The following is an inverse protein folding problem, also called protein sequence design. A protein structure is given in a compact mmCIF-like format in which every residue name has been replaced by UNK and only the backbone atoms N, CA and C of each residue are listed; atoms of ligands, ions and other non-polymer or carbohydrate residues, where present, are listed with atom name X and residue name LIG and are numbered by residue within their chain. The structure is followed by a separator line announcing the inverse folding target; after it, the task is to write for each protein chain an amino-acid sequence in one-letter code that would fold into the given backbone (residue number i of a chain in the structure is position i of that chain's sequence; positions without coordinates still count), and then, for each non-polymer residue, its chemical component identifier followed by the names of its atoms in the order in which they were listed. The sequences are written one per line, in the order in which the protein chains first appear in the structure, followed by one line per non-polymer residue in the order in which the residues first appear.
data_IF_515288243678
#
_entry.id   IF_515288243678
#
_cell.length_a   1.000
_cell.length_b   1.000
_cell.length_c   1.000
_cell.angle_alpha   90.00
_cell.angle_beta   90.00
_cell.angle_gamma   90.00
#
_symmetry.space_group_name_H-M   'P 1'
#
loop_
_entity.id
_entity.type
_entity.pdbx_description
1 polymer ?
#
# COMPACT_ATOMS: atom_id res chain seq x y z
N UNK A 1 23.86 50.44 5.55
CA UNK A 1 23.34 49.78 6.68
C UNK A 1 23.96 50.40 7.92
N UNK A 2 22.64 50.83 8.95
CA UNK A 2 23.24 51.81 9.57
C UNK A 2 23.36 51.21 10.99
N UNK A 3 24.23 50.65 11.89
CA UNK A 3 24.63 50.06 12.95
C UNK A 3 23.97 50.30 14.36
N UNK A 4 22.67 49.97 15.29
CA UNK A 4 22.62 50.30 16.33
C UNK A 4 23.61 49.83 17.25
N UNK A 5 23.77 50.04 18.45
CA UNK A 5 25.15 50.29 19.97
C UNK A 5 26.00 48.82 19.50
N UNK A 6 26.87 48.91 19.52
CA UNK A 6 27.90 47.80 19.62
C UNK A 6 28.44 47.53 21.15
N UNK A 7 28.67 46.31 21.68
CA UNK A 7 28.89 45.60 22.56
C UNK A 7 30.49 44.95 22.34
N UNK A 8 31.06 44.39 22.33
CA UNK A 8 32.55 43.73 21.91
C UNK A 8 33.42 43.21 22.81
N UNK A 9 33.99 42.40 22.72
CA UNK A 9 35.08 41.62 23.02
C UNK A 9 36.28 40.96 22.08
N UNK A 10 37.23 40.92 22.12
CA UNK A 10 38.28 40.89 21.17
C UNK A 10 38.88 39.73 21.58
N UNK A 11 38.86 38.17 21.01
CA UNK A 11 39.66 36.91 21.00
C UNK A 11 39.98 36.67 19.96
N UNK A 12 41.25 37.15 19.23
CA UNK A 12 41.73 36.32 17.55
C UNK A 12 41.57 37.29 17.01
N UNK A 13 41.59 36.60 15.62
CA UNK A 13 41.15 37.62 14.53
C UNK A 13 39.58 37.45 14.20
N UNK A 14 39.06 37.04 15.36
CA UNK A 14 37.66 37.38 15.32
C UNK A 14 37.36 37.89 16.43
N UNK A 15 36.07 39.09 16.58
CA UNK A 15 35.54 39.98 17.45
C UNK A 15 34.19 39.36 17.85
N UNK A 16 33.80 38.89 18.86
CA UNK A 16 32.30 38.82 18.74
C UNK A 16 31.70 40.18 19.53
N UNK A 17 30.39 40.27 19.03
CA UNK A 17 30.13 41.03 19.76
C UNK A 17 28.38 40.81 19.21
N UNK A 18 27.42 41.62 19.41
CA UNK A 18 25.73 41.52 19.98
C UNK A 18 25.59 43.08 18.80
N UNK A 19 24.62 42.72 17.65
CA UNK A 19 23.77 43.68 16.81
C UNK A 19 22.68 43.73 17.22
N UNK A 20 22.09 45.30 16.90
CA UNK A 20 20.57 45.32 16.61
C UNK A 20 20.61 46.30 15.62
N UNK A 21 20.12 45.50 14.53
CA UNK A 21 19.22 46.68 13.22
C UNK A 21 17.93 46.83 13.38
N UNK A 22 17.64 48.06 12.59
CA UNK A 22 16.66 48.64 12.29
C UNK A 22 15.60 48.29 12.13
N UNK A 23 15.41 46.86 11.77
CA UNK A 23 14.66 45.84 11.17
C UNK A 23 13.69 45.17 12.68
N UNK A 24 14.56 45.45 13.67
CA UNK A 24 14.42 44.68 14.73
C UNK A 24 14.73 43.47 15.24
N UNK A 25 15.92 42.73 13.92
CA UNK A 25 16.52 41.61 14.19
C UNK A 25 17.74 41.92 15.02
N UNK A 26 17.97 41.08 15.58
CA UNK A 26 19.34 40.78 16.41
C UNK A 26 20.49 40.18 15.81
N UNK A 27 21.47 40.40 15.88
CA UNK A 27 22.84 38.93 15.88
C UNK A 27 23.60 39.37 17.13
N UNK A 28 23.56 38.03 17.55
CA UNK A 28 24.95 37.83 18.58
C UNK A 28 26.37 36.64 18.04
N UNK A 29 27.22 36.85 17.82
CA UNK A 29 28.13 35.91 17.21
C UNK A 29 29.63 36.84 16.81
N UNK A 30 30.44 35.75 16.00
CA UNK A 30 31.47 36.17 15.51
C UNK A 30 31.78 37.16 14.15
N UNK A 31 32.53 38.06 14.52
CA UNK A 31 33.03 38.74 12.94
C UNK A 31 33.95 38.87 12.57
N UNK A 32 34.34 39.23 11.21
CA UNK A 32 35.73 39.49 10.28
C UNK A 32 35.62 40.54 9.44
N UNK A 33 36.58 41.41 9.36
CA UNK A 33 36.17 42.90 8.27
C UNK A 33 34.90 43.02 8.19
N UNK A 34 34.04 43.94 9.82
CA UNK A 34 32.73 44.08 9.65
C UNK A 34 31.71 43.07 8.74
N UNK A 35 32.02 41.86 9.24
CA UNK A 35 31.01 41.10 8.28
C UNK A 35 30.67 40.03 9.56
N UNK A 36 29.71 39.19 9.11
CA UNK A 36 28.94 38.20 10.50
C UNK A 36 30.18 36.99 9.72
N UNK A 37 30.44 36.36 10.44
CA UNK A 37 31.42 35.49 9.85
C UNK A 37 31.52 34.25 11.31
N UNK A 38 31.99 33.24 11.16
CA UNK A 38 31.97 32.23 12.15
C UNK A 38 30.39 31.50 12.65
N UNK A 39 30.39 31.11 14.02
CA UNK A 39 29.05 30.97 14.60
C UNK A 39 28.61 31.78 14.89
N UNK A 40 27.61 31.99 15.27
CA UNK A 40 26.65 33.13 15.66
C UNK A 40 24.89 33.33 15.63
N UNK A 41 24.10 33.93 16.72
CA UNK A 41 22.74 33.47 16.91
C UNK A 41 21.98 34.48 16.03
N UNK A 42 21.23 34.48 15.32
CA UNK A 42 20.10 35.49 15.13
C UNK A 42 19.25 35.42 15.34
N UNK A 43 18.39 36.82 15.32
CA UNK A 43 17.02 36.40 16.07
C UNK A 43 16.33 37.52 14.96
N UNK A 44 15.28 36.95 14.03
CA UNK A 44 14.86 37.62 13.51
C UNK A 44 13.81 38.25 13.36
N UNK A 45 13.28 39.65 12.44
CA UNK A 45 11.62 40.22 12.99
C UNK A 45 10.52 39.38 13.37
N UNK A 46 10.25 38.48 12.24
CA UNK A 46 9.19 37.35 12.38
C UNK A 46 9.49 36.73 13.58
N UNK A 47 10.31 36.73 14.87
CA UNK A 47 10.23 35.28 15.97
C UNK A 47 11.16 34.93 15.52
N UNK A 48 11.32 34.67 14.67
CA UNK A 48 12.65 33.14 14.13
C UNK A 48 13.89 33.56 14.58
N UNK A 49 14.50 32.04 15.32
CA UNK A 49 15.95 32.11 16.05
C UNK A 49 16.51 31.19 14.72
N UNK A 50 17.60 31.63 14.48
CA UNK A 50 19.01 30.65 14.59
C UNK A 50 19.55 30.75 15.29
N UNK A 51 20.63 29.82 15.00
CA UNK A 51 21.38 28.76 15.64
C UNK A 51 22.94 28.16 14.98
N UNK A 52 23.87 28.79 14.50
CA UNK A 52 24.61 28.23 13.43
C UNK A 52 26.17 28.88 12.85
N UNK A 53 26.19 28.32 11.52
CA UNK A 53 27.56 28.80 10.79
C UNK A 53 26.95 29.84 9.69
N UNK A 54 27.62 31.32 10.31
CA UNK A 54 27.45 32.44 9.33
C UNK A 54 29.11 32.76 8.52
N UNK A 55 28.85 33.40 7.32
CA UNK A 55 29.73 33.39 6.09
C UNK A 55 29.62 34.45 5.58
N UNK A 56 30.22 35.84 5.42
CA UNK A 56 30.01 37.39 4.90
C UNK A 56 28.45 37.52 4.73
N UNK A 57 27.75 37.34 6.28
CA UNK A 57 26.59 37.59 6.67
C UNK A 57 25.80 37.07 6.23
N UNK A 58 25.61 35.74 5.47
CA UNK A 58 24.46 34.81 5.29
C UNK A 58 24.79 33.57 6.05
N UNK A 59 23.60 32.98 6.26
CA UNK A 59 23.83 31.89 7.25
C UNK A 59 24.06 30.37 5.77
N UNK A 60 25.65 29.78 6.19
CA UNK A 60 25.79 29.16 5.88
C UNK A 60 26.55 27.64 6.70
N UNK A 61 26.96 26.76 5.83
CA UNK A 61 27.43 25.28 6.86
C UNK A 61 26.61 25.30 7.82
N UNK A 62 26.44 24.31 8.75
CA UNK A 62 25.63 24.05 9.86
C UNK A 62 24.71 24.83 10.97
N UNK A 63 23.50 24.86 10.95
CA UNK A 63 22.69 25.30 11.68
C UNK A 63 21.52 25.19 12.32
N UNK A 64 21.00 25.28 13.12
CA UNK A 64 19.35 25.32 13.42
C UNK A 64 18.89 26.56 13.90
N UNK A 65 17.26 25.98 12.96
CA UNK A 65 16.56 27.61 12.52
C UNK A 65 14.92 27.00 13.53
N UNK A 66 14.72 27.72 14.36
CA UNK A 66 13.37 27.60 15.10
C UNK A 66 12.65 29.01 14.71
N UNK A 67 11.55 28.29 14.06
CA UNK A 67 10.34 29.23 13.68
C UNK A 67 9.25 29.48 14.61
N UNK A 68 8.93 30.87 14.27
CA UNK A 68 7.73 31.12 15.44
C UNK A 68 6.29 30.43 15.93
N UNK A 69 5.98 29.53 14.84
CA UNK A 69 5.08 29.01 14.79
C UNK A 69 5.86 27.26 15.80
N UNK A 70 6.96 27.16 16.43
CA UNK A 70 7.37 26.10 16.55
C UNK A 70 7.93 24.99 15.73
N UNK A 71 7.86 25.08 14.40
CA UNK A 71 8.59 24.29 13.33
C UNK A 71 10.04 24.57 13.83
N UNK A 72 10.85 23.54 13.37
CA UNK A 72 12.67 23.12 13.20
C UNK A 72 12.92 23.05 12.19
N UNK A 73 14.13 23.22 12.20
CA UNK A 73 15.02 22.58 10.95
C UNK A 73 16.50 22.77 11.72
N UNK A 74 16.86 21.78 11.35
CA UNK A 74 18.43 21.30 11.75
C UNK A 74 19.24 20.98 10.07
N UNK A 75 20.05 21.68 10.27
CA UNK A 75 20.73 20.98 8.77
C UNK A 75 21.45 22.03 8.45
N UNK A 76 22.07 21.69 6.78
CA UNK A 76 22.89 22.24 6.21
C UNK A 76 22.61 23.46 5.49
N UNK A 77 23.21 24.40 5.49
CA UNK A 77 22.80 26.09 5.24
C UNK A 77 23.64 26.14 3.61
N UNK A 78 22.78 26.96 2.79
CA UNK A 78 23.83 27.56 1.80
C UNK A 78 22.53 29.06 1.20
N UNK A 79 23.67 29.84 1.46
CA UNK A 79 23.56 31.36 1.30
C UNK A 79 22.09 31.68 1.59
N UNK A 80 22.13 31.49 2.65
CA UNK A 80 20.34 31.34 3.28
C UNK A 80 19.31 30.63 3.23
N UNK A 81 19.72 29.73 2.36
CA UNK A 81 18.68 28.31 2.67
C UNK A 81 18.95 27.29 3.10
N UNK A 82 17.99 26.42 3.09
CA UNK A 82 17.84 24.81 3.71
C UNK A 82 19.28 24.41 2.67
N UNK A 83 19.48 23.27 2.87
CA UNK A 83 20.59 22.56 1.82
C UNK A 83 21.06 21.44 2.37
N UNK A 84 21.28 20.05 1.36
CA UNK A 84 22.29 19.75 1.70
C UNK A 84 21.56 18.17 2.77
N UNK A 85 21.86 17.96 3.50
CA UNK A 85 21.26 16.59 4.46
C UNK A 85 20.79 17.61 5.32
N UNK A 86 19.41 17.65 6.53
CA UNK A 86 18.82 18.12 7.17
C UNK A 86 17.58 17.28 7.78
N UNK A 87 17.57 17.46 9.35
CA UNK A 87 16.04 16.78 9.63
C UNK A 87 15.08 18.44 9.80
N UNK A 88 13.58 18.35 9.63
CA UNK A 88 12.90 19.17 9.58
C UNK A 88 11.59 18.88 10.80
N UNK A 89 11.47 19.78 11.53
CA UNK A 89 10.29 19.16 12.68
C UNK A 89 9.14 20.03 13.21
N UNK A 90 8.18 19.18 12.44
CA UNK A 90 6.91 20.58 12.68
C UNK A 90 6.42 20.07 14.41
N UNK A 91 5.64 21.74 14.80
CA UNK A 91 5.18 21.88 16.12
C UNK A 91 4.06 20.75 15.97
N UNK A 92 3.38 20.19 15.40
CA UNK A 92 2.53 19.09 15.36
C UNK A 92 2.81 17.51 15.50
N UNK A 93 4.68 17.65 15.48
CA UNK A 93 5.10 16.12 15.67
C UNK A 93 6.03 15.50 14.45
N UNK A 94 5.15 15.76 13.06
CA UNK A 94 5.65 15.49 11.75
C UNK A 94 7.10 15.63 11.98
N UNK A 95 7.68 14.93 11.22
CA UNK A 95 9.34 15.01 10.83
C UNK A 95 9.47 14.77 9.54
N UNK A 96 10.49 15.00 8.94
CA UNK A 96 11.28 14.51 7.84
C UNK A 96 12.98 14.73 8.28
N UNK A 97 13.58 13.59 7.70
CA UNK A 97 14.93 13.50 7.63
C UNK A 97 15.51 13.06 6.38
N UNK A 98 16.19 14.09 5.68
CA UNK A 98 16.57 13.88 4.45
C UNK A 98 17.47 14.66 3.74
N UNK A 99 17.76 14.52 2.07
CA UNK A 99 18.06 15.75 1.47
C UNK A 99 17.31 16.93 1.42
N UNK A 100 17.99 18.44 1.27
CA UNK A 100 17.54 19.57 0.55
C UNK A 100 17.96 20.02 -0.36
N UNK A 101 16.51 20.62 -1.42
CA UNK A 101 17.58 20.88 -2.64
C UNK A 101 17.65 22.85 -2.57
N UNK A 102 18.36 23.51 -3.07
CA UNK A 102 18.25 25.08 -3.35
C UNK A 102 16.62 25.28 -4.30
N UNK A 103 15.84 25.31 -3.56
CA UNK A 103 14.69 26.00 -4.33
C UNK A 103 13.43 26.32 -3.74
N UNK A 104 13.33 27.94 -3.55
CA UNK A 104 11.64 28.10 -3.34
C UNK A 104 12.28 29.74 -2.86
N UNK A 105 11.61 30.38 -4.28
CA UNK A 105 12.17 32.40 -4.16
C UNK A 105 11.66 32.54 -2.96
N UNK A 106 12.18 33.86 -2.96
CA UNK A 106 12.23 34.87 -2.11
C UNK A 106 11.76 34.96 -0.31
N UNK A 107 12.09 34.08 0.49
CA UNK A 107 11.77 34.29 1.70
C UNK A 107 12.59 33.49 2.64
N UNK A 108 13.72 34.28 3.46
CA UNK A 108 14.59 33.22 4.20
C UNK A 108 13.98 32.39 5.29
N UNK A 109 14.50 31.19 4.83
CA UNK A 109 14.06 29.75 5.57
C UNK A 109 12.66 29.61 4.94
N UNK A 110 12.31 29.79 3.86
CA UNK A 110 11.66 29.23 2.98
C UNK A 110 11.35 27.80 2.83
N UNK A 111 10.11 27.36 3.32
CA UNK A 111 9.88 25.82 3.22
C UNK A 111 10.25 25.36 1.54
N UNK A 112 11.65 25.06 1.77
CA UNK A 112 11.88 24.43 0.15
C UNK A 112 11.53 23.39 0.26
N UNK A 113 10.51 23.41 -1.04
CA UNK A 113 9.51 22.18 -1.28
C UNK A 113 10.41 20.80 -1.08
N UNK A 114 9.58 20.54 -0.12
CA UNK A 114 10.13 19.78 1.16
C UNK A 114 10.74 19.03 0.39
N UNK A 115 11.62 18.32 0.59
CA UNK A 115 12.44 16.95 -0.16
C UNK A 115 12.48 16.63 -1.35
N UNK A 116 13.54 17.45 -2.21
CA UNK A 116 13.77 16.54 -3.45
C UNK A 116 14.46 15.80 -3.10
N UNK A 117 14.69 14.51 -3.40
CA UNK A 117 15.41 13.33 -2.57
C UNK A 117 15.23 12.09 -2.14
N UNK A 118 16.01 11.67 -1.36
CA UNK A 118 15.82 10.60 -0.91
C UNK A 118 15.80 10.71 1.22
N UNK A 119 14.63 10.36 1.56
CA UNK A 119 14.40 10.46 3.08
C UNK A 119 13.25 9.85 3.75
N UNK A 120 13.22 10.22 4.85
CA UNK A 120 12.56 9.57 6.25
C UNK A 120 11.63 10.65 6.48
N UNK A 121 9.85 9.76 6.39
CA UNK A 121 9.19 11.14 7.06
C UNK A 121 8.08 10.45 7.77
N UNK A 122 7.69 10.80 8.90
CA UNK A 122 6.29 10.41 9.47
C UNK A 122 5.50 11.16 9.10
N UNK A 123 4.54 9.89 8.68
CA UNK A 123 3.25 10.19 8.04
C UNK A 123 2.56 10.44 8.93
N UNK A 124 1.09 11.50 9.01
CA UNK A 124 -0.32 11.07 10.06
C UNK A 124 -0.42 9.64 11.15
N UNK A 125 -0.48 10.01 12.46
CA UNK A 125 -0.78 8.58 13.66
C UNK A 125 0.64 7.79 13.70
N UNK A 126 1.66 8.00 13.29
CA UNK A 126 2.97 7.68 13.48
C UNK A 126 3.09 6.55 12.39
N UNK A 127 2.69 6.31 11.17
CA UNK A 127 3.23 5.94 9.80
C UNK A 127 4.59 6.32 9.80
N UNK A 128 5.18 5.68 9.41
CA UNK A 128 6.69 5.90 8.52
C UNK A 128 6.90 5.94 7.15
N UNK A 129 7.13 6.68 6.32
CA UNK A 129 7.67 6.26 4.92
C UNK A 129 9.43 6.70 4.82
N UNK A 130 9.42 5.56 3.79
CA UNK A 130 11.26 5.99 3.36
C UNK A 130 11.35 5.66 2.05
N UNK A 131 11.24 6.50 1.29
CA UNK A 131 11.55 6.64 -0.05
C UNK A 131 12.04 8.08 -0.77
N UNK A 132 11.96 8.13 -1.97
CA UNK A 132 12.01 9.47 -2.66
C UNK A 132 10.97 10.38 -2.78
N UNK A 133 10.89 11.41 -2.68
CA UNK A 133 10.32 12.98 -2.87
C UNK A 133 10.36 13.65 -3.94
N UNK A 134 9.09 14.29 -4.38
CA UNK A 134 9.39 15.43 -5.48
C UNK A 134 8.42 16.30 -5.02
N UNK A 135 9.08 17.66 -4.46
CA UNK A 135 8.34 18.53 -4.28
C UNK A 135 7.55 18.34 -2.74
N UNK A 136 7.76 17.63 -1.28
CA UNK A 136 6.90 17.38 -0.74
C UNK A 136 6.39 16.04 -0.64
N UNK A 137 5.78 15.42 -1.62
CA UNK A 137 5.21 14.31 -2.22
C UNK A 137 6.16 12.87 -2.23
N UNK A 138 5.88 11.92 -1.76
CA UNK A 138 5.92 10.61 -2.14
C UNK A 138 6.37 10.55 -3.89
N UNK A 139 7.12 10.08 -4.25
CA UNK A 139 7.54 10.06 -5.63
C UNK A 139 8.51 9.65 -5.75
N UNK A 140 8.37 8.21 -6.93
CA UNK A 140 9.31 6.76 -7.14
C UNK A 140 9.22 5.57 -6.21
N UNK A 141 10.21 5.11 -6.13
CA UNK A 141 9.91 3.92 -4.82
C UNK A 141 10.19 4.60 -4.03
N UNK A 142 9.69 3.76 -2.80
CA UNK A 142 9.11 3.82 -0.77
C UNK A 142 8.74 2.90 -0.30
N UNK A 143 9.04 3.19 0.78
CA UNK A 143 8.24 2.11 1.12
C UNK A 143 7.89 2.13 2.97
N UNK A 144 6.67 2.05 3.26
CA UNK A 144 5.84 2.56 4.25
C UNK A 144 5.15 1.51 5.52
N UNK A 145 6.23 2.19 6.77
CA UNK A 145 5.90 1.44 8.04
C UNK A 145 5.02 1.94 8.53
N UNK A 146 3.50 0.80 8.86
CA UNK A 146 2.36 1.40 9.32
C UNK A 146 2.36 1.58 11.20
N UNK A 147 1.67 2.02 12.13
CA UNK A 147 1.63 2.18 13.06
C UNK A 147 1.41 0.83 13.67
N UNK A 148 0.64 0.10 13.01
CA UNK A 148 -0.10 -1.13 13.76
C UNK A 148 1.45 -2.15 13.26
N UNK A 149 2.42 -2.22 12.60
CA UNK A 149 3.43 -3.08 12.56
C UNK A 149 3.07 -3.57 11.19
N UNK A 150 2.43 -3.28 10.46
CA UNK A 150 2.12 -3.65 8.51
C UNK A 150 3.11 -2.83 8.01
N UNK A 151 3.43 -2.87 6.79
CA UNK A 151 4.27 -2.70 5.88
C UNK A 151 3.82 -2.94 4.45
N UNK A 152 4.34 -1.53 3.79
CA UNK A 152 4.04 -1.72 2.44
C UNK A 152 5.33 -1.08 1.25
N UNK A 153 5.50 -1.84 0.53
CA UNK A 153 6.71 -1.32 -0.30
C UNK A 153 5.80 -0.96 -1.77
N UNK A 154 5.68 0.17 -2.48
CA UNK A 154 5.60 0.46 -3.73
C UNK A 154 6.33 1.33 -4.40
N UNK A 155 5.60 2.06 -5.48
CA UNK A 155 5.94 2.88 -6.39
C UNK A 155 4.83 3.88 -6.38
N UNK A 156 5.17 4.83 -6.08
CA UNK A 156 4.16 6.45 -6.10
C UNK A 156 4.89 7.01 -7.24
N UNK A 157 3.60 7.25 -8.46
CA UNK A 157 3.59 7.87 -9.26
C UNK A 157 2.15 8.99 -9.44
N UNK A 158 2.15 10.09 -9.55
CA UNK A 158 1.60 11.25 -9.82
C UNK A 158 -0.32 10.45 -8.93
N UNK A 159 0.03 10.35 -8.00
CA UNK A 159 -1.17 9.84 -6.98
C UNK A 159 -1.58 8.60 -7.05
N UNK A 160 -0.80 7.72 -7.87
CA UNK A 160 -1.13 6.36 -8.18
C UNK A 160 -0.15 5.79 -7.18
N UNK A 161 -0.56 4.55 -6.40
CA UNK A 161 0.26 3.94 -5.25
C UNK A 161 0.61 2.18 -6.02
N UNK A 162 1.46 1.29 -6.56
CA UNK A 162 1.42 0.66 -6.82
C UNK A 162 2.27 -0.46 -5.82
N UNK A 163 1.92 -1.35 -5.32
CA UNK A 163 2.77 -2.21 -4.37
C UNK A 163 2.53 -3.35 -3.82
N UNK A 164 3.48 -3.55 -2.63
CA UNK A 164 2.75 -4.76 -2.07
C UNK A 164 2.76 -4.65 -0.30
N UNK A 165 1.61 -4.78 0.07
CA UNK A 165 1.38 -4.32 1.38
C UNK A 165 1.35 -5.95 2.31
N UNK A 166 2.49 -5.56 3.04
CA UNK A 166 2.01 -6.59 4.13
C UNK A 166 1.15 -6.13 5.52
N UNK A 167 0.07 -7.15 5.96
CA UNK A 167 -0.60 -6.61 7.33
C UNK A 167 0.34 -6.83 8.32
N UNK A 168 -0.50 -6.54 9.39
CA UNK A 168 0.42 -6.79 11.12
C UNK A 168 -0.16 -8.03 11.16
N UNK A 169 -1.19 -8.89 10.40
CA UNK A 169 -1.33 -10.47 10.67
C UNK A 169 -0.67 -11.42 9.87
N UNK A 170 0.05 -10.72 9.18
CA UNK A 170 1.16 -11.56 7.98
C UNK A 170 0.33 -11.56 6.25
N UNK A 171 -0.59 -10.82 6.44
CA UNK A 171 -1.57 -10.75 4.86
C UNK A 171 -0.77 -10.20 4.02
N UNK A 172 -0.72 -10.64 3.33
CA UNK A 172 -0.25 -9.95 1.60
C UNK A 172 -1.33 -9.55 0.65
N UNK A 173 -1.34 -8.25 0.19
CA UNK A 173 -1.89 -7.69 -0.78
C UNK A 173 -0.88 -7.12 -1.82
N UNK A 174 -0.79 -7.12 -3.18
CA UNK A 174 -0.44 -7.01 -4.24
C UNK A 174 -1.55 -6.72 -5.22
N UNK A 175 -1.10 -4.88 -5.53
CA UNK A 175 -2.14 -4.29 -6.54
C UNK A 175 -2.07 -3.04 -6.29
N UNK A 176 -2.59 -2.22 -7.37
CA UNK A 176 -2.82 -0.71 -6.59
C UNK A 176 -3.55 -0.24 -5.79
N UNK A 177 -2.84 0.87 -4.97
CA UNK A 177 -3.51 1.55 -3.70
C UNK A 177 -4.05 2.72 -4.04
N UNK A 178 -5.21 3.50 -3.89
CA UNK A 178 -5.35 4.86 -4.10
C UNK A 178 -6.03 5.28 -2.61
N UNK A 179 -5.34 6.45 -2.19
CA UNK A 179 -5.79 7.19 -1.12
C UNK A 179 -7.24 7.11 -1.33
N UNK A 180 -7.70 6.51 0.14
CA UNK A 180 -9.35 6.56 -0.20
C UNK A 180 -10.00 5.63 -0.33
N UNK A 181 -9.82 4.40 -1.72
CA UNK A 181 -11.19 3.62 -2.42
C UNK A 181 -10.38 2.98 -2.87
N UNK A 182 -10.17 1.11 -2.64
CA UNK A 182 -10.22 0.28 -2.93
C UNK A 182 -10.47 -0.01 -4.38
N UNK A 183 -10.59 -0.18 -5.55
CA UNK A 183 -11.13 -0.15 -6.52
C UNK A 183 -10.22 -0.64 -7.92
N UNK A 184 -10.31 -2.09 -8.65
CA UNK A 184 -9.55 -2.83 -9.46
C UNK A 184 -9.52 -4.31 -9.39
N UNK A 185 -8.89 -4.83 -10.24
CA UNK A 185 -8.76 -6.23 -10.32
C UNK A 185 -7.20 -6.30 -9.13
N UNK A 186 -7.60 -7.28 -8.02
CA UNK A 186 -6.63 -7.55 -7.46
C UNK A 186 -6.23 -8.61 -6.62
N UNK A 187 -4.84 -8.54 -6.52
CA UNK A 187 -4.66 -10.14 -6.44
C UNK A 187 -4.21 -10.03 -4.65
N UNK A 188 -4.81 -11.17 -3.61
CA UNK A 188 -4.70 -11.00 -2.61
C UNK A 188 -4.46 -12.17 -1.88
N UNK A 189 -3.22 -12.78 -0.99
CA UNK A 189 -2.99 -13.94 -0.51
C UNK A 189 -3.27 -13.92 1.15
N UNK A 190 -3.43 -14.70 1.74
CA UNK A 190 -3.85 -14.63 2.96
C UNK A 190 -3.25 -15.67 3.46
N UNK A 191 -2.89 -15.32 5.23
CA UNK A 191 -1.66 -16.13 5.93
C UNK A 191 -2.40 -17.34 6.02
N UNK A 192 -3.49 -17.88 6.08
CA UNK A 192 -3.92 -19.58 5.72
C UNK A 192 -3.76 -19.98 4.40
N UNK A 193 -3.13 -19.56 3.73
CA UNK A 193 -2.59 -20.24 2.16
C UNK A 193 -3.46 -19.91 1.22
N UNK A 194 -4.93 -19.51 1.55
CA UNK A 194 -5.48 -18.70 0.21
C UNK A 194 -5.25 -17.53 -0.23
N UNK A 195 -5.26 -17.76 -1.83
CA UNK A 195 -5.12 -16.31 -2.51
C UNK A 195 -6.96 -16.15 -3.25
N UNK A 196 -6.93 -14.50 -3.42
CA UNK A 196 -8.25 -14.17 -3.78
C UNK A 196 -7.63 -13.23 -5.78
N UNK A 197 -7.81 -13.74 -6.56
CA UNK A 197 -7.45 -12.46 -7.75
C UNK A 197 -8.82 -11.94 -8.11
N UNK A 198 -9.22 -10.97 -8.39
CA UNK A 198 -10.33 -10.20 -8.32
C UNK A 198 -11.25 -9.30 -7.90
N UNK A 199 -12.54 -8.67 -7.91
CA UNK A 199 -12.40 -7.23 -7.42
C UNK A 199 -13.08 -7.55 -5.65
N UNK A 200 -13.10 -5.88 -5.60
CA UNK A 200 -13.33 -5.97 -3.99
C UNK A 200 -14.66 -4.95 -4.14
N UNK A 201 -14.98 -4.97 -2.93
CA UNK A 201 -16.02 -4.00 -2.09
C UNK A 201 -15.71 -3.91 -0.92
N UNK A 202 -15.57 -2.86 -0.31
CA UNK A 202 -15.49 -2.97 1.36
C UNK A 202 -14.71 -3.66 1.76
N UNK A 203 -13.39 -3.96 1.37
CA UNK A 203 -12.69 -4.97 1.79
C UNK A 203 -13.01 -6.61 1.94
N UNK A 204 -14.35 -6.43 0.79
CA UNK A 204 -14.97 -8.18 0.46
C UNK A 204 -14.48 -7.86 -0.75
N UNK A 205 -14.72 -9.84 -1.37
CA UNK A 205 -14.72 -10.20 -2.49
C UNK A 205 -15.76 -9.76 -2.93
N UNK A 206 -16.06 -9.43 -4.22
CA UNK A 206 -16.77 -8.82 -5.15
C UNK A 206 -17.13 -8.98 -6.45
N UNK A 207 -17.56 -8.51 -7.56
CA UNK A 207 -17.84 -8.92 -8.82
C UNK A 207 -17.32 -10.19 -9.85
N UNK A 208 -16.40 -10.55 -10.08
CA UNK A 208 -15.51 -11.67 -10.55
C UNK A 208 -14.75 -12.17 -10.04
N UNK A 209 -13.94 -12.77 -9.10
CA UNK A 209 -13.13 -13.38 -9.21
C UNK A 209 -12.29 -14.68 -9.33
N UNK A 210 -11.44 -15.23 -8.85
CA UNK A 210 -10.60 -16.93 -8.78
C UNK A 210 -9.80 -16.74 -7.21
N UNK A 211 -10.61 -17.76 -6.74
CA UNK A 211 -10.28 -18.19 -5.54
C UNK A 211 -9.12 -19.62 -5.37
N UNK A 212 -8.48 -19.58 -4.77
CA UNK A 212 -7.48 -20.71 -4.72
C UNK A 212 -6.72 -20.72 -3.49
N UNK A 213 -6.48 -22.24 -3.43
CA UNK A 213 -6.23 -22.80 -1.82
C UNK A 213 -5.29 -23.26 -2.34
N UNK A 214 -3.72 -22.59 -1.11
CA UNK A 214 -2.56 -23.22 -1.49
C UNK A 214 -2.59 -24.51 -0.65
N UNK A 215 -3.45 -24.87 0.82
CA UNK A 215 -2.72 -25.37 1.69
C UNK A 215 -3.81 -26.31 1.64
N UNK A 216 -3.13 -27.44 2.42
CA UNK A 216 -4.65 -28.67 3.19
C UNK A 216 -5.31 -27.79 4.29
N UNK A 217 -6.62 -28.58 4.43
CA UNK A 217 -7.22 -27.90 5.32
C UNK A 217 -8.27 -28.82 5.78
N UNK A 218 -9.46 -28.47 6.90
CA UNK A 218 -10.56 -29.53 6.90
C UNK A 218 -11.31 -28.93 5.92
N UNK A 219 -11.53 -27.91 5.21
CA UNK A 219 -12.26 -27.86 4.49
C UNK A 219 -12.20 -27.63 2.84
N UNK A 220 -11.05 -27.45 2.66
CA UNK A 220 -10.09 -27.71 1.33
C UNK A 220 -8.81 -28.26 1.54
N UNK A 221 -8.47 -29.03 0.28
CA UNK A 221 -7.49 -29.35 -0.24
C UNK A 221 -6.28 -28.66 -1.04
N UNK A 222 -5.01 -28.44 -0.84
CA UNK A 222 -4.15 -27.61 -1.53
C UNK A 222 -4.59 -27.78 -3.09
N UNK A 223 -4.55 -26.96 -3.74
CA UNK A 223 -4.95 -26.84 -5.38
C UNK A 223 -6.53 -26.87 -5.66
N UNK A 224 -7.30 -26.78 -4.63
CA UNK A 224 -8.89 -26.52 -5.11
C UNK A 224 -8.98 -24.87 -5.43
N UNK A 225 -9.96 -24.63 -6.26
CA UNK A 225 -10.17 -23.25 -7.00
C UNK A 225 -11.93 -23.06 -7.16
N UNK A 226 -11.67 -21.72 -6.81
CA UNK A 226 -13.32 -21.00 -6.98
C UNK A 226 -13.04 -20.45 -8.10
N UNK A 227 -13.67 -19.86 -9.06
CA UNK A 227 -13.33 -19.25 -10.38
C UNK A 227 -15.31 -18.42 -10.81
N UNK A 228 -15.42 -17.62 -10.71
CA UNK A 228 -17.02 -17.09 -10.44
C UNK A 228 -17.27 -15.82 -9.82
N UNK A 229 -18.78 -15.73 -9.68
CA UNK A 229 -19.45 -14.25 -9.16
C UNK A 229 -19.38 -14.76 -7.95
N UNK A 230 -18.83 -13.23 -7.58
CA UNK A 230 -18.78 -13.39 -6.05
C UNK A 230 -19.49 -11.74 -5.12
N UNK A 231 -20.68 -11.69 -4.24
CA UNK A 231 -21.10 -10.71 -3.42
C UNK A 231 -20.67 -10.94 -1.67
N UNK A 232 -20.23 -9.88 -1.46
CA UNK A 232 -19.86 -9.69 -0.20
C UNK A 232 -19.49 -11.01 0.50
N UNK A 233 -18.04 -11.49 -0.15
CA UNK A 233 -17.23 -12.14 0.28
C UNK A 233 -17.96 -13.95 0.14
N UNK A 234 -19.23 -14.22 -0.42
CA UNK A 234 -19.91 -15.40 -1.19
C UNK A 234 -20.06 -15.63 -2.33
N UNK A 235 -19.56 -16.59 -2.55
CA UNK A 235 -20.12 -17.53 -4.11
C UNK A 235 -21.63 -17.22 -4.22
N UNK A 236 -21.55 -16.41 -5.61
CA UNK A 236 -23.11 -15.92 -5.78
C UNK A 236 -23.39 -16.18 -7.19
N UNK A 237 -24.50 -16.89 -7.61
CA UNK A 237 -24.10 -16.98 -9.37
C UNK A 237 -23.36 -17.74 -10.11
N UNK A 238 -23.03 -17.28 -11.46
CA UNK A 238 -22.55 -18.35 -12.00
C UNK A 238 -21.24 -18.70 -11.22
N UNK A 239 -20.53 -20.13 -11.64
CA UNK A 239 -18.91 -20.25 -10.91
C UNK A 239 -18.81 -22.14 -11.35
N UNK A 240 -17.37 -21.93 -11.04
CA UNK A 240 -16.70 -22.68 -11.25
C UNK A 240 -15.74 -23.64 -10.37
N UNK A 241 -15.96 -24.22 -9.33
CA UNK A 241 -14.96 -24.83 -8.41
C UNK A 241 -14.43 -25.97 -8.76
N UNK A 242 -13.24 -26.18 -8.82
CA UNK A 242 -12.55 -27.40 -8.37
C UNK A 242 -11.55 -27.76 -7.65
N UNK A 243 -12.04 -28.83 -6.96
CA UNK A 243 -11.95 -29.80 -5.77
C UNK A 243 -10.49 -30.94 -6.07
N UNK A 244 -9.30 -29.97 -5.78
CA UNK A 244 -8.37 -31.34 -5.37
C UNK A 244 -8.56 -31.87 -4.36
N UNK A 245 -8.15 -33.27 -4.70
CA UNK A 245 -8.27 -34.46 -3.33
C UNK A 245 -9.68 -35.46 -3.83
N UNK A 246 -9.62 -35.71 -4.76
CA UNK A 246 -10.91 -36.69 -5.15
C UNK A 246 -12.26 -36.74 -5.70
N UNK A 247 -12.86 -34.87 -5.35
CA UNK A 247 -14.23 -34.76 -5.51
C UNK A 247 -14.45 -33.92 -6.63
N UNK A 248 -13.62 -34.39 -7.92
CA UNK A 248 -13.91 -33.24 -9.66
C UNK A 248 -14.32 -31.88 -9.47
N UNK A 249 -15.00 -31.76 -10.57
CA UNK A 249 -15.45 -30.52 -11.14
C UNK A 249 -16.66 -30.26 -10.49
N UNK A 250 -17.13 -28.85 -10.36
CA UNK A 250 -18.35 -28.79 -10.35
C UNK A 250 -18.64 -27.20 -11.15
N UNK A 251 -20.20 -26.91 -12.10
CA UNK A 251 -19.86 -25.95 -12.74
C UNK A 251 -21.33 -25.86 -12.99
N UNK A 252 -21.72 -24.64 -12.26
CA UNK A 252 -23.18 -23.94 -12.15
C UNK A 252 -23.30 -22.58 -11.60
N UNK A 253 -24.55 -22.51 -11.32
CA UNK A 253 -24.86 -21.46 -10.51
C UNK A 253 -24.51 -21.93 -8.67
N UNK A 254 -24.25 -20.54 -8.38
CA UNK A 254 -24.44 -20.77 -6.40
C UNK A 254 -25.00 -20.00 -6.04
N UNK A 255 -25.43 -20.06 -4.97
CA UNK A 255 -26.16 -18.94 -4.04
C UNK A 255 -25.88 -19.54 -2.53
N UNK A 256 -25.02 -17.92 -1.66
CA UNK A 256 -24.97 -18.84 -0.57
C UNK A 256 -23.88 -19.28 -0.28
N UNK A 257 -22.75 -19.25 -1.02
CA UNK A 257 -22.14 -20.77 -1.29
C UNK A 257 -22.31 -22.11 -1.42
N UNK A 258 -23.43 -21.97 -1.61
CA UNK A 258 -24.01 -23.94 -1.90
C UNK A 258 -24.18 -23.61 -3.33
N UNK A 259 -24.16 -24.67 -4.45
CA UNK A 259 -24.52 -25.00 -5.21
C UNK A 259 -25.96 -25.28 -5.47
N UNK A 260 -26.86 -24.15 -6.32
CA UNK A 260 -27.70 -23.87 -6.48
C UNK A 260 -28.39 -23.74 -8.01
N UNK A 261 -29.61 -23.85 -8.34
CA UNK A 261 -30.07 -23.71 -9.67
C UNK A 261 -29.30 -24.95 -10.51
N UNK A 262 -28.73 -24.75 -12.06
CA UNK A 262 -28.48 -25.90 -12.76
C UNK A 262 -26.82 -25.19 -12.60
N UNK A 263 -26.85 -27.09 -12.81
CA UNK A 263 -24.79 -27.07 -12.73
C UNK A 263 -24.53 -28.68 -13.02
N UNK A 264 -23.83 -28.43 -13.98
CA UNK A 264 -22.70 -29.98 -14.10
C UNK A 264 -22.02 -30.15 -12.93
N UNK A 265 -21.10 -31.37 -13.03
CA UNK A 265 -20.56 -31.90 -11.45
C UNK A 265 -19.94 -33.25 -12.32
N UNK A 266 -18.78 -32.88 -12.55
CA UNK A 266 -17.84 -33.91 -12.99
C UNK A 266 -17.51 -34.88 -12.10
N UNK A 267 -16.76 -35.74 -11.88
CA UNK A 267 -16.17 -36.34 -10.88
C UNK A 267 -14.94 -37.28 -11.58
N UNK A 268 -13.64 -37.55 -10.37
CA UNK A 268 -12.78 -37.47 -10.92
C UNK A 268 -12.75 -39.23 -11.28
N UNK A 269 -13.70 -40.24 -10.91
CA UNK A 269 -14.12 -41.38 -11.41
C UNK A 269 -14.78 -41.65 -12.93
N UNK A 270 -14.60 -40.13 -13.68
CA UNK A 270 -15.27 -40.53 -14.66
C UNK A 270 -16.82 -39.60 -15.26
N UNK A 271 -17.60 -40.26 -13.67
CA UNK A 271 -18.87 -39.90 -14.01
C UNK A 271 -19.29 -38.18 -14.07
N UNK A 272 -19.96 -38.00 -14.73
CA UNK A 272 -20.81 -36.46 -15.21
C UNK A 272 -22.28 -36.83 -14.75
N UNK A 273 -22.31 -36.00 -13.76
CA UNK A 273 -23.98 -35.39 -13.62
C UNK A 273 -24.45 -34.20 -14.00
N UNK A 274 -25.12 -33.74 -14.40
CA UNK A 274 -26.29 -32.64 -15.30
C UNK A 274 -27.50 -31.92 -14.41
N UNK A 275 -27.60 -31.19 -14.16
CA UNK A 275 -29.38 -31.12 -13.96
C UNK A 275 -29.28 -30.25 -12.55
N UNK A 276 -30.26 -29.96 -11.58
CA UNK A 276 -31.03 -28.90 -10.88
C UNK A 276 -30.15 -29.19 -9.73
N UNK A 277 -30.05 -27.97 -8.79
CA UNK A 277 -29.25 -28.03 -7.86
C UNK A 277 -30.00 -27.10 -6.37
N UNK A 278 -30.05 -27.44 -5.58
CA UNK A 278 -30.28 -27.01 -4.19
C UNK A 278 -29.87 -26.46 -2.97
N UNK A 279 -29.28 -25.84 -2.18
CA UNK A 279 -28.35 -26.12 -1.38
C UNK A 279 -27.32 -26.94 -1.10
N UNK A 280 -26.73 -27.31 -2.09
CA UNK A 280 -25.46 -28.07 -2.03
C UNK A 280 -25.91 -29.05 -2.62
N UNK A 281 -26.97 -29.80 -3.04
CA UNK A 281 -27.57 -31.08 -3.23
C UNK A 281 -28.60 -31.51 -4.43
N UNK A 282 -28.12 -32.01 -5.17
CA UNK A 282 -28.70 -32.68 -6.40
C UNK A 282 -30.68 -32.88 -6.26
N UNK A 283 -31.68 -31.54 -7.16
CA UNK A 283 -32.75 -31.86 -6.88
C UNK A 283 -33.26 -31.13 -7.85
N UNK A 284 -34.59 -32.06 -8.70
CA UNK A 284 -35.34 -32.05 -9.40
C UNK A 284 -34.86 -32.81 -10.93
N UNK A 285 -35.13 -32.19 -11.58
CA UNK A 285 -34.12 -33.33 -12.82
C UNK A 285 -32.81 -33.36 -12.94
N UNK A 286 -32.30 -34.13 -13.57
CA UNK A 286 -30.76 -34.59 -14.09
C UNK A 286 -30.73 -35.58 -14.30
N UNK A 287 -29.27 -35.65 -15.34
CA UNK A 287 -28.97 -37.17 -15.89
C UNK A 287 -27.89 -37.36 -15.46
N UNK A 288 -27.26 -38.21 -15.17
CA UNK A 288 -25.51 -38.98 -14.66
C UNK A 288 -25.33 -40.01 -15.48
N UNK A 289 -23.94 -39.81 -16.20
CA UNK A 289 -23.67 -40.59 -16.95
C UNK A 289 -22.39 -40.88 -16.50
N UNK A 290 -21.76 -42.59 -16.27
CA UNK A 290 -20.77 -42.94 -16.02
C UNK A 290 -20.10 -44.12 -16.84
N UNK A 291 -19.08 -44.75 -17.08
CA UNK A 291 -18.50 -45.65 -17.19
C UNK A 291 -18.45 -46.63 -16.22
N UNK A 292 -18.98 -48.23 -16.73
CA UNK A 292 -18.75 -49.21 -15.58
C UNK A 292 -18.86 -50.66 -16.28
N UNK A 293 -17.91 -51.07 -16.45
CA UNK A 293 -17.13 -52.47 -17.43
C UNK A 293 -17.12 -52.19 -18.47
N UNK A 294 -16.87 -51.53 -19.07
CA UNK A 294 -17.01 -51.21 -20.56
C UNK A 294 -18.53 -50.41 -21.36
N UNK A 295 -19.30 -50.59 -20.61
CA UNK A 295 -20.95 -49.83 -20.85
C UNK A 295 -20.69 -48.16 -20.65
N UNK A 296 -21.71 -47.63 -21.40
CA UNK A 296 -22.21 -46.16 -21.21
C UNK A 296 -23.76 -46.54 -20.27
N UNK A 297 -23.42 -45.86 -18.72
CA UNK A 297 -24.87 -46.10 -18.00
C UNK A 297 -25.22 -44.60 -18.21
N UNK A 298 -26.42 -44.45 -17.91
CA UNK A 298 -27.12 -43.40 -17.94
C UNK A 298 -28.52 -43.11 -17.01
N UNK A 299 -28.54 -42.31 -15.61
CA UNK A 299 -29.29 -42.72 -14.58
C UNK A 299 -30.19 -41.07 -15.04
N UNK A 300 -31.36 -40.75 -15.11
CA UNK A 300 -32.32 -40.05 -15.40
C UNK A 300 -33.01 -39.86 -13.90
N UNK A 301 -33.07 -38.67 -13.28
CA UNK A 301 -33.40 -38.03 -11.82
C UNK A 301 -34.63 -37.28 -12.53
N UNK A 302 -36.35 -37.27 -11.64
CA UNK A 302 -37.11 -36.55 -11.83
C UNK A 302 -37.77 -36.17 -10.80
N UNK A 303 -37.26 -36.85 -9.51
CA UNK A 303 -38.17 -35.76 -8.40
C UNK A 303 -36.77 -36.93 -7.05
N UNK A 304 -36.83 -36.11 -6.00
CA UNK A 304 -35.96 -37.08 -4.41
C UNK A 304 -36.55 -37.93 -4.10
N UNK A 305 -37.49 -38.11 -4.30
CA UNK A 305 -38.00 -39.26 -3.67
C UNK A 305 -38.08 -41.23 -4.49
N UNK A 306 -37.93 -40.65 -6.24
CA UNK A 306 -37.87 -41.77 -6.64
C UNK A 306 -36.27 -42.19 -7.03
N UNK A 307 -36.53 -43.43 -7.07
CA UNK A 307 -35.13 -44.10 -7.46
C UNK A 307 -35.04 -43.57 -8.98
N UNK A 308 -33.77 -43.00 -9.16
CA UNK A 308 -33.07 -43.09 -10.79
C UNK A 308 -33.64 -43.98 -11.53
N UNK A 309 -33.80 -43.61 -12.86
CA UNK A 309 -34.30 -44.34 -13.62
C UNK A 309 -33.02 -45.08 -14.53
N UNK A 310 -32.44 -46.19 -14.43
CA UNK A 310 -31.06 -46.45 -15.36
C UNK A 310 -31.74 -47.47 -16.90
N UNK A 311 -30.93 -46.51 -17.68
CA UNK A 311 -30.77 -46.94 -18.96
C UNK A 311 -29.36 -47.04 -19.33
N UNK A 312 -29.09 -48.12 -20.31
CA UNK A 312 -28.45 -49.01 -20.40
C UNK A 312 -28.45 -48.27 -21.62
N UNK A 313 -27.02 -47.95 -22.03
CA UNK A 313 -27.09 -47.53 -23.88
C UNK A 313 -25.35 -48.93 -24.14
N UNK A 314 -25.51 -49.94 -24.64
CA UNK A 314 -24.43 -50.33 -25.50
C UNK A 314 -24.17 -49.70 -26.21
N UNK A 315 -22.80 -49.57 -26.20
CA UNK A 315 -21.90 -48.94 -27.50
C UNK A 315 -21.33 -50.64 -28.55
N UNK A 316 -22.03 -50.38 -29.40
CA UNK A 316 -21.70 -51.48 -30.32
C UNK A 316 -19.92 -51.17 -30.61
N UNK A 317 -19.25 -53.06 -30.91
CA UNK A 317 -18.21 -52.35 -30.96
C UNK A 317 -17.63 -51.91 -32.16
N UNK A 318 -16.76 -50.92 -32.47
CA UNK A 318 -16.27 -50.43 -33.08
C UNK A 318 -16.23 -51.30 -34.59
N UNK A 319 -16.91 -51.34 -36.11
CA UNK A 319 -16.48 -52.04 -36.80
C UNK A 319 -15.44 -51.70 -37.11
N UNK A 320 -14.87 -53.11 -36.93
CA UNK A 320 -13.77 -52.75 -37.87
C UNK A 320 -13.19 -52.42 -39.46
N UNK A 321 -13.10 -51.06 -39.80
CA UNK A 321 -13.02 -51.28 -41.33
C UNK A 321 -11.28 -51.25 -41.60
#
# INVERSE_FOLDING_TARGET
MSYGKRESETKGNFIKGTYFFANGSKYQGQHSKDMFHGKGKYWFPNGSVYSGSVRKGRLEGEGVLLFPDGDEYQGVWQRDHFHGKGVYRSRWGDWYEGTFAEGGKDKLGSRGEEGAGKGLASLTDGDVYYGSFNAGVPDGKGNVLFADGGMLEATFEHGKCVGRRTFANGDVYEGEFRMNESHGEESFTFRDGKSYVGEFDEDMYHGKGLWTCHTDSTAWSAGSSYEGEWVCGRREGMGKVHLSGGNGIYSGEFFLDLRHGKGAMRYDYGGVYEGEWKLGRREGRGTEVFISGGDVLLLCWVHRSSPPQLVRMHVPPAESN
#
